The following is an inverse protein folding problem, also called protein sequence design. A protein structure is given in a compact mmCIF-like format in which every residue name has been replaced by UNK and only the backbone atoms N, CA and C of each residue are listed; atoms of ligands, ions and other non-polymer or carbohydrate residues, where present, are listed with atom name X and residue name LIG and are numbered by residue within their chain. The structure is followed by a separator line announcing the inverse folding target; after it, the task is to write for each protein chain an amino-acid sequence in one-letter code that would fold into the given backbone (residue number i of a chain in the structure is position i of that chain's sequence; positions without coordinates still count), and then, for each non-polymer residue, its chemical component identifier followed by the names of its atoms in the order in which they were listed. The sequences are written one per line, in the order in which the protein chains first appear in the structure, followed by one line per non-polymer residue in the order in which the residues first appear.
data_IF_199748242704
#
_entry.id   IF_199748242704
#
_cell.length_a   1.000
_cell.length_b   1.000
_cell.length_c   1.000
_cell.angle_alpha   90.00
_cell.angle_beta   90.00
_cell.angle_gamma   90.00
#
_symmetry.space_group_name_H-M   'P 1'
#
loop_
_entity.id
_entity.type
_entity.pdbx_description
1 polymer ?
#
# COMPACT_ATOMS: atom_id res chain seq x y z
N UNK A 1 -15.14 8.93 7.84
CA UNK A 1 -16.81 8.41 7.90
C UNK A 1 -16.41 6.80 7.95
N UNK A 2 -16.24 5.86 6.76
CA UNK A 2 -16.36 4.88 7.11
C UNK A 2 -16.05 4.36 8.10
N UNK A 3 -14.36 4.42 8.82
CA UNK A 3 -13.50 4.14 9.68
C UNK A 3 -14.16 4.83 11.36
N UNK A 4 -14.51 5.51 11.37
CA UNK A 4 -14.84 6.29 12.36
C UNK A 4 -16.46 5.48 12.92
N UNK A 5 -17.09 5.25 11.82
CA UNK A 5 -18.32 4.66 12.28
C UNK A 5 -18.56 2.64 11.82
N UNK A 6 -17.69 2.59 11.81
CA UNK A 6 -16.92 0.74 11.89
C UNK A 6 -17.52 0.48 10.77
N UNK A 7 -18.43 0.96 10.09
CA UNK A 7 -18.72 0.58 8.71
C UNK A 7 -18.19 -0.72 8.14
N UNK A 8 -18.98 -1.65 7.56
CA UNK A 8 -18.68 -2.93 6.54
C UNK A 8 -18.24 -2.73 5.41
N UNK A 9 -17.94 -3.50 4.41
CA UNK A 9 -17.60 -3.63 3.03
C UNK A 9 -18.71 -3.89 2.33
N UNK A 10 -20.04 -3.99 2.90
CA UNK A 10 -21.34 -4.53 2.33
C UNK A 10 -21.75 -2.79 2.79
N UNK A 11 -22.24 -1.86 3.68
CA UNK A 11 -22.57 -1.08 4.07
C UNK A 11 -21.70 -0.19 2.72
N UNK A 12 -20.75 0.05 3.20
CA UNK A 12 -20.21 0.84 2.31
C UNK A 12 -20.09 0.95 1.09
N UNK A 13 -20.30 -0.22 0.08
CA UNK A 13 -20.31 -0.60 -1.02
C UNK A 13 -22.19 0.07 -1.27
N UNK A 14 -22.88 -0.22 -0.54
CA UNK A 14 -24.34 0.12 -0.63
C UNK A 14 -24.75 1.33 -0.35
N UNK A 15 -23.64 1.89 0.58
CA UNK A 15 -23.93 3.38 0.65
C UNK A 15 -23.34 4.44 -0.87
N UNK A 16 -21.74 4.02 -1.49
CA UNK A 16 -21.54 4.46 -2.40
C UNK A 16 -21.79 4.40 -3.62
N UNK A 17 -22.51 3.35 -3.68
CA UNK A 17 -22.39 2.73 -5.48
C UNK A 17 -23.91 4.12 -6.04
N UNK A 18 -24.65 4.04 -5.40
CA UNK A 18 -25.55 4.87 -6.03
C UNK A 18 -25.44 6.23 -6.02
N UNK A 19 -24.38 6.88 -5.28
CA UNK A 19 -23.72 8.39 -5.40
C UNK A 19 -22.88 8.02 -7.17
N UNK A 20 -22.26 7.21 -6.99
CA UNK A 20 -21.17 7.09 -7.84
C UNK A 20 -22.16 6.73 -9.30
N UNK A 21 -23.00 6.07 -9.13
CA UNK A 21 -23.89 5.54 -10.71
C UNK A 21 -25.05 7.43 -10.90
N UNK A 22 -25.07 8.50 -10.23
CA UNK A 22 -26.11 8.92 -10.35
C UNK A 22 -24.83 10.53 -10.56
N UNK A 23 -23.53 9.97 -10.32
CA UNK A 23 -22.49 11.35 -10.72
C UNK A 23 -21.83 10.45 -12.53
N UNK A 24 -22.65 9.77 -12.26
CA UNK A 24 -21.75 8.82 -13.91
C UNK A 24 -20.39 7.97 -13.91
N UNK A 25 -19.94 7.66 -12.81
CA UNK A 25 -18.51 7.04 -12.67
C UNK A 25 -18.73 5.33 -12.47
N UNK A 26 -19.81 4.78 -12.61
CA UNK A 26 -20.18 3.14 -12.01
C UNK A 26 -20.25 2.29 -13.52
N UNK A 27 -19.90 1.57 -13.43
CA UNK A 27 -19.69 0.40 -14.90
C UNK A 27 -18.78 0.78 -15.74
N UNK A 28 -19.31 0.79 -16.93
CA UNK A 28 -17.96 1.03 -18.62
C UNK A 28 -18.62 2.33 -18.97
N UNK A 29 -17.94 3.08 -19.50
CA UNK A 29 -18.33 3.91 -20.49
C UNK A 29 -17.08 4.28 -21.10
N UNK A 30 -18.16 4.87 -22.67
CA UNK A 30 -16.68 4.88 -23.35
C UNK A 30 -16.48 6.59 -22.92
N UNK A 31 -15.12 6.92 -23.05
CA UNK A 31 -14.17 8.39 -22.49
C UNK A 31 -13.40 8.78 -23.97
N UNK A 32 -13.43 9.74 -24.17
CA UNK A 32 -12.80 10.18 -25.57
C UNK A 32 -11.66 10.63 -24.83
N UNK A 33 -10.70 10.46 -25.45
CA UNK A 33 -9.38 10.96 -25.11
C UNK A 33 -9.51 12.45 -25.68
N UNK A 34 -8.84 13.60 -24.56
CA UNK A 34 -9.21 14.98 -25.71
C UNK A 34 -8.23 15.44 -26.51
N UNK A 35 -7.15 14.48 -26.24
CA UNK A 35 -5.84 14.61 -27.01
C UNK A 35 -5.79 14.42 -28.70
N UNK A 36 -6.41 12.92 -28.89
CA UNK A 36 -6.66 12.29 -30.08
C UNK A 36 -7.77 12.69 -30.70
N UNK A 37 -8.81 12.59 -30.16
CA UNK A 37 -9.91 12.09 -30.01
C UNK A 37 -11.27 11.19 -29.80
N UNK A 38 -9.85 9.79 -29.90
CA UNK A 38 -10.25 8.64 -29.89
C UNK A 38 -10.92 8.46 -28.81
N UNK A 39 -12.16 6.99 -28.58
CA UNK A 39 -12.81 7.05 -27.69
C UNK A 39 -12.62 5.77 -26.97
N UNK A 40 -11.99 5.30 -26.03
CA UNK A 40 -12.22 4.05 -25.46
C UNK A 40 -13.06 3.56 -24.27
N UNK A 41 -13.14 2.45 -24.17
CA UNK A 41 -14.09 1.58 -23.36
C UNK A 41 -13.35 1.53 -21.85
N UNK A 42 -13.39 2.45 -21.09
CA UNK A 42 -13.41 2.36 -20.00
C UNK A 42 -14.09 1.81 -18.56
N UNK A 43 -13.36 0.84 -17.45
CA UNK A 43 -13.96 0.56 -15.95
C UNK A 43 -13.95 1.52 -15.23
N UNK A 44 -15.02 2.54 -15.07
CA UNK A 44 -15.17 3.77 -14.12
C UNK A 44 -14.91 3.56 -12.51
N UNK A 45 -16.46 2.81 -12.15
CA UNK A 45 -16.57 2.05 -10.70
C UNK A 45 -17.06 0.76 -11.06
N UNK A 46 -16.41 -0.17 -9.74
CA UNK A 46 -16.89 -1.54 -10.44
C UNK A 46 -17.36 -1.83 -8.58
N UNK A 47 -17.75 -3.17 -8.00
CA UNK A 47 -17.43 -3.79 -6.71
C UNK A 47 -16.28 -4.22 -6.69
N UNK A 48 -15.20 -4.69 -7.63
CA UNK A 48 -13.87 -5.23 -7.45
C UNK A 48 -13.32 -3.92 -6.85
N UNK A 49 -13.28 -2.54 -8.11
CA UNK A 49 -12.31 -1.12 -7.29
C UNK A 49 -12.92 -0.87 -6.02
N UNK A 50 -14.50 -0.83 -5.32
CA UNK A 50 -14.71 0.01 -4.28
C UNK A 50 -14.16 -1.30 -2.64
N UNK A 51 -14.24 -2.67 -3.28
CA UNK A 51 -13.68 -3.92 -2.51
C UNK A 51 -12.00 -3.02 -2.28
N UNK A 52 -10.97 -2.81 -3.17
CA UNK A 52 -10.03 -2.19 -2.79
C UNK A 52 -9.34 -1.24 -2.73
N UNK A 53 -10.72 -0.05 -2.28
CA UNK A 53 -10.20 1.12 -2.39
C UNK A 53 -11.16 0.78 0.03
N UNK A 54 -11.42 0.36 0.03
CA UNK A 54 -12.38 0.17 1.37
C UNK A 54 -11.01 -0.59 2.02
N UNK A 55 -10.70 -2.22 1.82
CA UNK A 55 -9.41 -2.57 2.24
C UNK A 55 -7.86 -2.10 2.28
N UNK A 56 -8.14 -1.16 1.16
CA UNK A 56 -6.07 -0.49 1.03
C UNK A 56 -6.46 0.87 2.36
N UNK A 57 -7.70 1.55 2.31
CA UNK A 57 -7.53 2.55 3.41
C UNK A 57 -8.16 1.71 4.52
N UNK A 58 -8.76 0.72 4.92
CA UNK A 58 -8.59 -0.05 6.23
C UNK A 58 -7.23 -0.21 6.78
N UNK A 59 -6.84 -0.97 5.79
CA UNK A 59 -5.13 -1.38 6.39
C UNK A 59 -4.46 -0.49 6.60
N UNK A 60 -4.38 0.79 5.82
CA UNK A 60 -3.28 2.83 6.11
C UNK A 60 -3.70 2.72 7.41
N UNK A 61 -5.01 3.13 7.83
CA UNK A 61 -5.44 3.39 9.23
C UNK A 61 -5.14 2.46 9.90
N UNK A 62 -5.35 1.43 10.00
CA UNK A 62 -4.75 0.57 10.96
C UNK A 62 -3.44 0.72 11.38
N UNK A 63 -2.47 0.40 10.12
CA UNK A 63 -1.20 0.40 10.47
C UNK A 63 -0.51 1.98 10.71
N UNK A 64 -1.26 2.96 10.92
CA UNK A 64 -1.13 4.32 11.11
C UNK A 64 -1.70 4.49 12.83
N UNK A 65 -2.56 3.71 12.67
CA UNK A 65 -2.97 3.93 14.51
C UNK A 65 -1.70 2.90 15.48
N UNK A 66 -1.35 1.84 14.73
CA UNK A 66 -0.22 0.78 15.27
C UNK A 66 1.14 1.49 15.13
N UNK A 67 2.13 2.36 14.20
CA UNK A 67 2.81 3.21 14.53
C UNK A 67 2.70 4.27 15.36
N UNK A 68 1.66 4.91 15.72
CA UNK A 68 2.13 5.69 17.00
C UNK A 68 2.15 4.61 18.02
N UNK A 69 1.16 3.90 18.40
CA UNK A 69 1.64 2.78 19.27
C UNK A 69 2.99 2.48 19.85
N UNK A 70 3.68 2.27 18.08
CA UNK A 70 5.02 1.65 18.20
C UNK A 70 5.61 2.50 18.91
N UNK A 71 5.79 3.64 18.27
CA UNK A 71 6.45 4.85 18.63
C UNK A 71 6.57 5.52 20.31
N UNK A 72 5.17 5.11 20.94
CA UNK A 72 4.89 5.35 22.29
C UNK A 72 5.87 4.59 22.83
N UNK A 73 6.12 3.19 22.32
CA UNK A 73 6.87 2.06 22.81
C UNK A 73 8.32 2.12 22.63
N UNK A 74 9.16 2.84 21.80
CA UNK A 74 10.20 2.92 21.47
C UNK A 74 11.60 2.92 22.46
N UNK A 75 11.22 3.49 23.50
CA UNK A 75 12.24 3.12 24.62
C UNK A 75 12.39 1.65 25.37
N UNK A 76 11.55 0.98 25.03
CA UNK A 76 10.87 -0.23 25.49
C UNK A 76 11.60 -1.13 24.25
N UNK A 77 10.54 -0.99 22.94
CA UNK A 77 10.78 -1.84 21.55
C UNK A 77 11.77 -1.02 20.78
N UNK A 78 13.21 -0.98 21.11
CA UNK A 78 13.96 0.11 19.77
C UNK A 78 13.80 -0.54 18.77
N UNK A 79 13.59 -1.69 17.99
CA UNK A 79 14.01 -2.68 16.85
C UNK A 79 12.75 -2.59 16.61
N UNK A 80 12.55 -2.47 15.22
CA UNK A 80 11.27 -2.98 14.62
C UNK A 80 11.71 -3.99 13.20
N UNK A 81 11.06 -5.32 13.46
CA UNK A 81 10.88 -6.21 12.54
C UNK A 81 9.77 -5.97 11.41
N UNK A 82 10.21 -6.60 10.24
CA UNK A 82 9.02 -6.55 9.31
C UNK A 82 8.42 -7.59 8.95
N UNK A 83 7.17 -7.99 8.75
CA UNK A 83 6.54 -8.78 9.09
C UNK A 83 5.97 -9.14 7.60
N UNK A 84 5.91 -10.46 6.58
CA UNK A 84 5.08 -10.69 5.26
C UNK A 84 4.44 -11.95 6.06
N UNK A 85 2.88 -11.70 5.45
CA UNK A 85 2.39 -12.86 5.30
C UNK A 85 2.71 -13.83 4.39
N UNK A 86 3.43 -14.70 4.44
CA UNK A 86 4.06 -15.91 3.59
C UNK A 86 3.14 -16.45 2.94
N UNK A 87 2.15 -16.31 1.83
CA UNK A 87 1.42 -16.98 1.01
C UNK A 87 1.40 -16.46 -0.13
N UNK A 88 0.97 -17.11 -1.21
CA UNK A 88 1.06 -17.47 -2.94
C UNK A 88 0.64 -15.97 -2.98
N UNK A 89 -0.07 -15.02 -2.70
CA UNK A 89 -0.33 -13.78 -2.91
C UNK A 89 0.21 -12.48 -2.41
N UNK A 90 1.09 -12.82 -1.92
CA UNK A 90 2.32 -11.99 -1.01
C UNK A 90 3.51 -11.75 -2.02
N UNK A 91 3.59 -10.36 -2.60
CA UNK A 91 4.63 -10.39 -3.59
C UNK A 91 5.89 -10.33 -2.95
N UNK A 92 6.69 -11.03 -4.50
CA UNK A 92 8.34 -11.30 -4.09
C UNK A 92 9.00 -10.37 -3.41
N UNK A 93 8.75 -8.89 -3.56
CA UNK A 93 9.68 -7.64 -2.90
C UNK A 93 9.50 -8.19 -1.86
N UNK A 94 8.04 -7.63 -1.48
CA UNK A 94 7.52 -8.16 0.36
C UNK A 94 7.87 -9.53 1.07
N UNK A 95 7.90 -10.16 0.80
CA UNK A 95 8.71 -11.63 0.70
C UNK A 95 10.37 -11.48 1.12
N UNK A 96 11.00 -10.54 0.54
CA UNK A 96 12.37 -10.51 0.56
C UNK A 96 12.68 -9.66 2.17
N UNK A 97 11.57 -8.91 2.24
CA UNK A 97 11.79 -8.09 4.04
C UNK A 97 11.24 -8.79 4.32
N UNK A 98 10.91 -9.60 4.77
CA UNK A 98 10.44 -10.85 5.98
C UNK A 98 11.44 -11.17 6.98
N UNK A 99 11.71 -10.60 8.05
CA UNK A 99 12.47 -10.91 9.14
C UNK A 99 13.02 -10.11 9.10
N UNK A 100 13.48 -9.01 8.39
CA UNK A 100 14.19 -8.17 8.07
C UNK A 100 14.31 -6.85 9.38
N UNK A 101 15.38 -6.64 10.40
CA UNK A 101 14.86 -6.06 11.51
C UNK A 101 15.78 -4.39 11.49
N UNK A 102 15.23 -3.45 11.67
CA UNK A 102 15.60 -2.17 11.32
C UNK A 102 15.54 -1.40 13.01
N UNK A 103 16.51 -0.44 13.49
CA UNK A 103 16.07 0.84 14.18
C UNK A 103 14.88 1.27 14.54
N UNK A 104 14.52 1.30 15.27
CA UNK A 104 12.96 1.85 15.35
C UNK A 104 12.87 3.21 14.65
N UNK A 105 14.16 4.35 14.73
CA UNK A 105 14.41 5.55 14.11
C UNK A 105 14.69 5.79 13.30
N UNK A 106 14.85 4.61 12.55
CA UNK A 106 15.56 4.50 11.17
C UNK A 106 14.87 5.00 10.27
N UNK A 107 15.60 5.68 9.28
CA UNK A 107 14.51 6.52 8.40
C UNK A 107 14.27 5.62 7.02
N UNK A 108 14.72 3.97 7.11
CA UNK A 108 13.83 3.20 5.70
C UNK A 108 12.51 2.66 6.27
N UNK A 109 12.13 2.90 7.20
CA UNK A 109 10.49 3.12 7.57
C UNK A 109 9.44 3.74 7.20
N UNK A 110 9.87 5.10 6.35
CA UNK A 110 9.83 6.21 5.42
C UNK A 110 9.13 5.48 4.44
N UNK A 111 9.95 4.76 4.21
CA UNK A 111 9.88 3.39 2.66
C UNK A 111 9.51 2.31 2.78
N UNK A 112 9.50 1.56 3.63
CA UNK A 112 9.10 0.28 4.40
C UNK A 112 8.08 -0.43 5.02
N UNK A 113 7.23 0.88 6.25
CA UNK A 113 6.43 0.73 6.61
C UNK A 113 5.20 0.26 5.77
N UNK A 114 4.65 -0.76 6.05
CA UNK A 114 3.16 -1.00 5.12
C UNK A 114 2.31 0.09 6.07
N UNK A 115 0.95 0.09 4.95
CA UNK A 115 1.36 -0.81 3.31
C UNK A 115 1.91 -0.57 2.52
N UNK A 116 2.94 -1.08 1.95
CA UNK A 116 4.00 -1.11 0.41
C UNK A 116 2.91 -0.53 -0.95
N UNK A 117 1.79 -1.46 -0.71
CA UNK A 117 1.03 -1.34 -2.19
C UNK A 117 -0.42 -1.75 -1.90
N UNK A 118 -1.19 -1.84 -2.98
CA UNK A 118 -2.93 -2.08 -2.85
C UNK A 118 -2.98 -3.86 -2.39
N UNK A 119 -3.81 -3.30 -1.31
CA UNK A 119 -3.75 -4.94 -0.74
C UNK A 119 -3.04 -5.52 -0.08
N UNK A 120 -1.73 -4.91 0.63
CA UNK A 120 -0.62 -5.35 1.20
C UNK A 120 -1.04 -5.44 2.50
N UNK A 121 -0.70 -7.05 3.00
CA UNK A 121 -1.33 -7.33 4.59
C UNK A 121 -0.01 -7.62 5.14
N UNK A 122 1.24 -7.05 5.23
CA UNK A 122 2.47 -7.07 5.43
C UNK A 122 1.86 -5.70 7.18
N UNK A 123 3.27 -6.16 8.09
CA UNK A 123 2.97 -5.69 9.37
C UNK A 123 4.39 -5.23 9.86
N UNK A 124 4.62 -4.70 11.00
CA UNK A 124 5.51 -4.03 11.72
C UNK A 124 5.24 -4.78 13.08
N UNK A 125 6.89 -5.17 13.52
CA UNK A 125 6.80 -6.09 15.06
C UNK A 125 7.57 -5.05 15.68
N UNK A 126 7.34 -4.39 16.42
CA UNK A 126 7.78 -4.28 17.47
C UNK A 126 9.08 -4.88 18.41
N UNK A 127 10.35 -5.17 18.52
CA UNK A 127 11.37 -5.70 19.50
C UNK A 127 11.75 -5.44 20.40
N UNK A 128 12.03 -5.60 21.87
CA UNK A 128 12.55 -5.47 23.11
C UNK A 128 14.01 -5.44 22.37
N UNK A 129 15.10 -5.28 23.57
CA UNK A 129 16.60 -5.03 23.20
C UNK A 129 17.03 -6.40 23.10
N UNK A 130 16.47 -7.03 23.74
CA UNK A 130 16.65 -8.55 23.86
C UNK A 130 16.73 -9.32 22.32
N UNK A 131 15.85 -9.12 22.42
CA UNK A 131 14.86 -10.10 21.06
C UNK A 131 15.53 -9.09 19.71
N UNK A 132 16.10 -7.84 19.82
CA UNK A 132 15.99 -6.75 18.42
C UNK A 132 17.59 -7.23 18.58
N UNK A 133 18.82 -6.54 19.20
CA UNK A 133 19.91 -5.99 19.05
C UNK A 133 20.32 -7.06 18.20
N UNK A 134 20.67 -8.62 18.35
CA UNK A 134 20.82 -9.00 17.44
C UNK A 134 20.77 -10.10 16.08
N UNK A 135 19.77 -8.92 15.82
CA UNK A 135 19.27 -9.16 14.56
C UNK A 135 19.27 -8.09 13.58
N UNK A 136 19.29 -6.66 14.10
CA UNK A 136 19.40 -5.40 13.61
C UNK A 136 20.21 -5.51 12.32
N UNK A 137 19.85 -4.97 11.18
CA UNK A 137 21.06 -4.93 10.09
C UNK A 137 21.24 -3.42 9.76
N UNK A 138 22.38 -3.29 9.16
CA UNK A 138 21.92 -1.97 8.65
C UNK A 138 21.02 -1.32 7.49
N UNK A 139 20.54 -0.53 7.46
CA UNK A 139 20.00 -0.27 6.50
C UNK A 139 20.61 0.14 4.86
N UNK A 140 19.96 -0.79 3.88
CA UNK A 140 20.05 -0.53 3.02
C UNK A 140 19.80 0.98 2.23
N UNK A 141 21.03 1.16 1.32
CA UNK A 141 20.87 2.66 0.62
C UNK A 141 19.28 2.77 -0.12
N UNK A 142 18.58 3.95 0.35
CA UNK A 142 17.43 4.19 -0.39
C UNK A 142 17.57 4.64 -1.79
N UNK A 143 17.07 3.79 -2.86
CA UNK A 143 17.28 4.04 -4.07
C UNK A 143 15.64 5.17 -4.83
N UNK A 144 16.11 5.78 -5.53
CA UNK A 144 14.43 6.49 -6.21
C UNK A 144 14.97 5.68 -7.33
N UNK A 145 14.18 4.39 -7.88
CA UNK A 145 14.30 3.79 -9.08
C UNK A 145 12.85 4.49 -10.06
N UNK A 146 12.88 4.52 -11.28
CA UNK A 146 12.04 4.53 -12.26
C UNK A 146 11.39 3.23 -12.37
N UNK A 147 9.57 3.52 -12.25
CA UNK A 147 8.95 1.81 -12.28
C UNK A 147 8.34 2.26 -13.16
N UNK A 148 7.68 0.91 -14.08
CA UNK A 148 6.45 1.38 -15.00
C UNK A 148 5.65 1.01 -14.25
N UNK A 149 4.47 2.36 -14.34
CA UNK A 149 3.16 2.18 -13.81
C UNK A 149 1.94 1.33 -14.84
N UNK A 150 2.60 1.50 -15.97
CA UNK A 150 1.57 0.93 -16.72
C UNK A 150 1.61 1.76 -18.09
N UNK A 151 0.54 1.50 -18.98
CA UNK A 151 0.91 2.09 -20.68
C UNK A 151 -0.39 3.13 -20.34
N UNK A 152 -0.53 4.12 -20.79
CA UNK A 152 -1.57 5.21 -21.36
C UNK A 152 -2.81 4.93 -22.04
N UNK A 153 -3.41 4.42 -21.71
CA UNK A 153 -4.64 3.88 -22.11
C UNK A 153 -5.15 4.42 -23.79
N UNK A 154 -5.06 5.62 -23.80
CA UNK A 154 -5.13 6.72 -24.71
C UNK A 154 -3.96 6.62 -25.66
N UNK A 155 -2.95 7.10 -25.30
CA UNK A 155 -1.74 7.04 -26.36
C UNK A 155 -0.62 6.24 -26.76
N UNK A 156 -0.91 5.06 -26.03
CA UNK A 156 0.11 3.99 -25.81
C UNK A 156 1.49 3.93 -25.50
N UNK A 157 1.62 5.13 -24.63
CA UNK A 157 2.95 5.27 -24.40
C UNK A 157 2.84 4.61 -22.55
N UNK A 158 4.06 4.27 -22.59
CA UNK A 158 4.28 3.59 -21.48
C UNK A 158 4.67 4.72 -20.08
N UNK A 159 4.12 4.49 -19.04
CA UNK A 159 4.04 5.98 -18.48
C UNK A 159 4.94 5.16 -16.57
N UNK A 160 5.63 5.72 -16.85
CA UNK A 160 7.26 6.23 -15.63
C UNK A 160 6.99 6.47 -14.55
N UNK A 161 6.87 6.17 -13.39
CA UNK A 161 6.99 6.89 -11.98
C UNK A 161 7.79 6.67 -11.23
N UNK A 162 8.51 7.92 -10.49
CA UNK A 162 9.40 7.50 -9.21
C UNK A 162 9.01 6.92 -8.13
N UNK A 163 9.79 5.96 -7.77
CA UNK A 163 9.18 5.20 -6.38
C UNK A 163 10.90 5.14 -5.99
N UNK A 164 10.84 5.49 -4.40
CA UNK A 164 11.54 5.43 -3.75
C UNK A 164 11.72 3.82 -2.65
N UNK A 165 12.49 3.43 -3.04
CA UNK A 165 12.37 1.76 -2.31
C UNK A 165 14.31 1.40 -2.10
N UNK A 166 14.15 0.20 -1.61
CA UNK A 166 15.49 -0.41 -1.43
C UNK A 166 15.67 -1.29 -2.50
N UNK A 167 16.94 -1.37 -3.40
CA UNK A 167 17.29 -2.43 -4.12
C UNK A 167 17.62 -3.43 -3.61
N UNK A 168 16.68 -4.55 -3.81
CA UNK A 168 17.04 -6.05 -2.94
C UNK A 168 17.59 -6.80 -4.25
N UNK A 169 19.30 -6.72 -3.85
CA UNK A 169 20.20 -7.78 -5.22
C UNK A 169 19.86 -9.13 -4.84
N UNK A 170 18.67 -10.23 -5.21
CA UNK A 170 18.44 -11.60 -5.09
C UNK A 170 19.58 -12.22 -5.05
#
# INVERSE_FOLDING_TARGET
KALENGQTLEEFSRELTPVLQAKGWWGRKDVANPDTGDTQNVQLGSPHRLKTIYLTNMQSAYMAGRYAEMMESIDTHPYWEYVAINDSRTRASHRLLHGKVYAATDPVWNTLYPPLDYRCRCRVKPLSEARGAAKVQPSPPLETVTVDIGTNEYTGEDRYGQRTGIRING
#
